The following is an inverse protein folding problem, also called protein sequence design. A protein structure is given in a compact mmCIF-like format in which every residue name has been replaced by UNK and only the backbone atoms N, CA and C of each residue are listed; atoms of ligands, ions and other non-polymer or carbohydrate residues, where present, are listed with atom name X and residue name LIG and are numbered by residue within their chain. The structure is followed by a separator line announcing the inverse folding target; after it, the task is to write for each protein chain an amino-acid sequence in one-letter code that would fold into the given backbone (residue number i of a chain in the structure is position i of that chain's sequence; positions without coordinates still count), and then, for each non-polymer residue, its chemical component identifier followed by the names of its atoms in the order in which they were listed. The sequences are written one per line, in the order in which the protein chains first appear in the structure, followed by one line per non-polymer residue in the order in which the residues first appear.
data_IF_545746083792
#
_entry.id   IF_545746083792
#
_cell.length_a   1.000
_cell.length_b   1.000
_cell.length_c   1.000
_cell.angle_alpha   90.00
_cell.angle_beta   90.00
_cell.angle_gamma   90.00
#
_symmetry.space_group_name_H-M   'P 1'
#
loop_
_entity.id
_entity.type
_entity.pdbx_description
1 polymer ?
#
# COMPACT_ATOMS: atom_id res chain seq x y z
N UNK A 1 -6.44 -11.90 51.23
CA UNK A 1 -6.86 -12.21 50.66
C UNK A 1 -7.24 -12.50 48.95
N UNK A 2 -7.05 -12.07 48.29
CA UNK A 2 -7.45 -12.16 47.09
C UNK A 2 -6.49 -11.71 46.45
N UNK A 3 -5.76 -10.78 46.66
CA UNK A 3 -4.80 -9.76 45.79
C UNK A 3 -4.53 -10.65 44.76
N UNK A 4 -4.14 -12.01 44.89
CA UNK A 4 -3.54 -12.91 43.93
C UNK A 4 -3.33 -12.86 42.74
N UNK A 5 -4.91 -11.98 42.46
CA UNK A 5 -5.16 -12.31 40.99
C UNK A 5 -4.63 -11.76 40.25
N UNK A 6 -4.62 -10.80 40.47
CA UNK A 6 -3.94 -9.53 39.67
C UNK A 6 -2.73 -9.86 38.89
N UNK A 7 -1.81 -10.69 39.42
CA UNK A 7 -0.50 -11.23 38.25
C UNK A 7 -0.86 -11.65 37.28
N UNK A 8 -2.02 -12.76 37.15
CA UNK A 8 -2.47 -13.75 35.96
C UNK A 8 -2.74 -12.87 34.55
N UNK A 9 -2.69 -11.48 34.62
CA UNK A 9 -3.32 -11.01 33.38
C UNK A 9 -2.13 -10.42 32.80
N UNK A 10 -1.27 -10.09 33.15
CA UNK A 10 -0.08 -9.34 32.55
C UNK A 10 0.63 -10.52 31.43
N UNK A 11 0.88 -11.66 31.56
CA UNK A 11 2.06 -12.42 31.16
C UNK A 11 1.14 -12.39 29.77
N UNK A 12 -0.16 -12.50 29.96
CA UNK A 12 -0.47 -13.36 28.74
C UNK A 12 -0.68 -12.26 27.30
N UNK A 13 -0.49 -10.93 27.54
CA UNK A 13 0.15 -9.86 26.44
C UNK A 13 1.12 -9.94 25.96
N UNK A 14 2.18 -10.46 26.72
CA UNK A 14 3.49 -10.83 26.21
C UNK A 14 3.36 -11.63 24.75
N UNK A 15 2.77 -12.52 24.89
CA UNK A 15 2.30 -13.44 23.90
C UNK A 15 2.60 -13.36 22.43
N UNK A 16 1.20 -12.25 22.68
CA UNK A 16 0.65 -11.70 21.19
C UNK A 16 1.77 -10.82 20.18
N UNK A 17 2.52 -10.62 20.90
CA UNK A 17 4.07 -9.51 20.13
C UNK A 17 4.55 -10.53 19.38
N UNK A 18 5.05 -11.76 20.31
CA UNK A 18 5.71 -12.78 18.98
C UNK A 18 5.38 -13.47 18.05
N UNK A 19 4.17 -13.71 18.01
CA UNK A 19 3.40 -14.14 16.89
C UNK A 19 3.13 -13.46 15.84
N UNK A 20 3.45 -11.79 15.86
CA UNK A 20 3.02 -11.12 14.86
C UNK A 20 4.08 -11.73 13.60
N UNK A 21 2.81 -12.12 12.53
CA UNK A 21 3.46 -12.11 10.98
C UNK A 21 3.52 -10.51 10.13
N UNK A 22 4.28 -10.75 9.49
CA UNK A 22 4.34 -9.14 8.77
C UNK A 22 3.33 -9.76 7.11
N UNK A 23 2.36 -9.07 7.30
CA UNK A 23 1.54 -9.36 6.04
C UNK A 23 1.86 -8.89 4.60
N UNK A 24 2.01 -10.19 4.14
CA UNK A 24 1.98 -10.04 2.45
C UNK A 24 1.81 -8.89 1.55
N UNK A 25 2.40 -7.72 1.01
CA UNK A 25 0.98 -6.98 0.12
C UNK A 25 0.71 -8.22 -1.02
N UNK A 26 -0.90 -8.19 -1.23
CA UNK A 26 -0.71 -8.48 -2.30
C UNK A 26 -1.33 -7.53 -3.31
N UNK A 27 -0.95 -7.67 -4.82
CA UNK A 27 -1.43 -6.78 -5.57
C UNK A 27 -2.63 -7.38 -6.05
N UNK A 28 -3.49 -6.48 -6.87
CA UNK A 28 -4.74 -7.12 -7.70
C UNK A 28 -5.84 -6.17 -7.90
N UNK A 29 -6.80 -6.70 -8.11
CA UNK A 29 -8.27 -5.73 -8.71
C UNK A 29 -8.35 -5.13 -7.91
N UNK A 30 -8.47 -3.70 -7.69
CA UNK A 30 -9.36 -2.61 -7.20
C UNK A 30 -10.80 -3.25 -6.43
N UNK A 31 -10.89 -3.25 -5.48
CA UNK A 31 -12.60 -3.66 -4.54
C UNK A 31 -13.21 -2.18 -4.20
N UNK A 32 -13.79 -1.83 -5.32
CA UNK A 32 -14.73 -1.19 -4.52
C UNK A 32 -15.63 -1.08 -3.18
N UNK A 33 -15.96 -1.85 -2.89
CA UNK A 33 -16.98 -2.62 -1.79
C UNK A 33 -16.40 -1.94 -0.58
N UNK A 34 -15.06 -2.09 -0.52
CA UNK A 34 -14.06 -2.37 0.74
C UNK A 34 -13.30 -0.66 1.13
N UNK A 35 -14.05 0.24 -0.29
CA UNK A 35 -12.98 1.23 0.19
C UNK A 35 -14.29 2.80 -0.24
N UNK A 36 -13.73 3.37 1.08
CA UNK A 36 -14.52 4.74 0.75
C UNK A 36 -13.99 5.85 -0.28
N UNK A 37 -14.31 6.27 -1.04
CA UNK A 37 -14.07 8.16 -1.69
C UNK A 37 -13.58 8.59 -0.94
N UNK A 38 -12.28 9.49 -1.42
CA UNK A 38 -11.43 10.09 -0.91
C UNK A 38 -9.89 10.11 -1.11
N UNK A 39 -9.13 10.71 -0.84
CA UNK A 39 -7.65 10.77 -0.88
C UNK A 39 -6.52 10.31 0.33
N UNK A 40 -5.62 9.30 -0.50
CA UNK A 40 -5.46 8.33 0.23
C UNK A 40 -3.45 8.14 -0.13
N UNK A 41 -3.22 8.46 1.05
CA UNK A 41 -1.36 8.24 0.56
C UNK A 41 -0.71 6.91 1.04
N UNK A 42 0.29 7.01 0.11
CA UNK A 42 0.84 5.44 0.32
C UNK A 42 2.45 5.26 -0.33
N UNK A 43 3.32 4.86 0.55
CA UNK A 43 4.31 5.05 -0.15
C UNK A 43 5.16 3.69 0.06
N UNK A 44 6.68 3.42 -0.60
CA UNK A 44 7.02 1.72 -0.85
C UNK A 44 8.52 2.22 -0.90
N UNK A 45 9.36 1.00 -0.33
CA UNK A 45 10.85 1.61 -0.46
C UNK A 45 10.79 0.30 -1.32
N UNK A 46 11.61 -0.26 -2.51
CA UNK A 46 12.46 -1.44 -2.98
C UNK A 46 13.95 -0.62 -2.94
N UNK A 47 14.33 -0.84 -2.15
CA UNK A 47 15.83 -0.20 -1.81
C UNK A 47 16.77 -0.13 -2.93
N UNK A 48 16.95 0.65 -3.47
CA UNK A 48 17.39 2.03 -3.23
C UNK A 48 16.20 2.96 -3.84
N UNK A 49 15.34 2.47 -4.53
CA UNK A 49 14.14 3.16 -5.05
C UNK A 49 12.82 3.35 -3.81
N UNK A 50 12.26 4.73 -3.89
CA UNK A 50 11.52 4.76 -3.11
C UNK A 50 10.21 5.69 -4.23
N UNK A 51 9.28 5.22 -3.78
CA UNK A 51 8.04 5.71 -4.17
C UNK A 51 6.49 6.11 -3.28
N UNK A 52 6.27 7.52 -2.99
CA UNK A 52 5.07 8.46 -2.66
C UNK A 52 4.53 8.45 -3.77
N UNK A 53 2.97 7.94 -3.26
CA UNK A 53 1.57 8.29 -4.07
C UNK A 53 0.68 8.79 -3.25
N UNK A 54 -0.46 9.75 -4.21
CA UNK A 54 -1.32 10.10 -3.60
C UNK A 54 -2.36 9.36 -4.76
N UNK A 55 -3.49 9.16 -3.92
CA UNK A 55 -4.77 7.82 -4.51
C UNK A 55 -5.75 8.40 -4.77
N UNK A 56 -6.31 9.51 -5.62
CA UNK A 56 -7.91 9.93 -5.42
C UNK A 56 -8.65 9.06 -5.93
N UNK A 57 -9.83 8.16 -4.68
CA UNK A 57 -10.51 7.56 -5.22
C UNK A 57 -11.93 7.98 -5.30
N UNK A 58 -12.69 8.29 -6.31
CA UNK A 58 -14.21 8.97 -6.65
C UNK A 58 -14.79 8.23 -7.46
N UNK A 59 -16.12 8.19 -7.01
CA UNK A 59 -17.56 7.38 -7.22
C UNK A 59 -16.90 6.19 -7.34
N UNK A 60 -15.74 5.33 -6.25
CA UNK A 60 -16.11 3.98 -6.30
C UNK A 60 -14.94 3.23 -7.24
N UNK A 61 -14.19 4.85 -7.91
CA UNK A 61 -13.05 4.05 -9.13
C UNK A 61 -11.89 5.01 -8.57
N UNK A 62 -10.41 4.28 -8.79
CA UNK A 62 -9.45 4.81 -9.11
C UNK A 62 -9.32 6.29 -9.76
N UNK A 63 -9.40 7.54 -9.45
CA UNK A 63 -9.63 8.46 -10.21
C UNK A 63 -8.60 8.70 -11.15
N UNK A 64 -7.54 8.88 -10.32
CA UNK A 64 -6.24 9.76 -10.34
C UNK A 64 -4.78 9.48 -8.94
N UNK A 65 -3.77 9.03 -9.88
CA UNK A 65 -2.75 8.43 -8.71
C UNK A 65 -1.48 9.96 -9.20
N UNK A 66 -1.22 10.43 -8.20
CA UNK A 66 0.18 11.43 -8.43
C UNK A 66 0.97 11.12 -7.85
N UNK A 67 2.13 10.56 -8.21
CA UNK A 67 3.68 10.43 -7.47
C UNK A 67 3.84 12.09 -6.74
N UNK A 68 3.97 11.72 -5.29
CA UNK A 68 5.03 12.87 -4.66
C UNK A 68 6.22 12.85 -4.69
N UNK A 69 6.64 11.70 -4.77
CA UNK A 69 8.10 11.25 -4.26
C UNK A 69 8.34 9.88 -5.27
N UNK A 70 10.04 10.28 -5.90
CA UNK A 70 10.18 9.02 -6.93
C UNK A 70 11.70 9.31 -6.45
N UNK A 71 12.17 8.52 -5.83
CA UNK A 71 13.68 8.44 -5.93
C UNK A 71 14.04 7.46 -6.78
N UNK A 72 14.76 7.10 -7.56
CA UNK A 72 15.30 6.18 -9.02
C UNK A 72 16.39 6.74 -9.30
N UNK A 73 17.08 6.06 -10.14
CA UNK A 73 18.06 6.40 -10.77
C UNK A 73 18.15 6.40 -12.48
N UNK A 74 16.99 5.30 -12.88
CA UNK A 74 16.53 5.04 -14.04
C UNK A 74 15.06 4.62 -14.43
N UNK A 75 14.30 4.38 -13.23
CA UNK A 75 13.01 4.41 -13.64
C UNK A 75 12.11 5.31 -13.74
N UNK A 76 12.41 6.28 -14.04
CA UNK A 76 11.20 7.51 -14.42
C UNK A 76 10.54 7.47 -15.39
N UNK A 77 10.59 6.68 -16.61
CA UNK A 77 9.52 6.13 -17.53
C UNK A 77 8.00 5.22 -16.67
N UNK A 78 8.43 4.78 -15.27
CA UNK A 78 7.87 3.80 -14.76
C UNK A 78 6.60 5.30 -14.12
N UNK A 79 6.88 6.26 -13.82
CA UNK A 79 6.51 7.42 -13.29
C UNK A 79 5.07 7.49 -13.89
N UNK A 80 5.24 7.47 -15.68
CA UNK A 80 4.08 8.13 -16.56
C UNK A 80 2.75 6.37 -16.71
N UNK A 81 3.39 6.06 -17.29
CA UNK A 81 2.85 4.55 -17.34
C UNK A 81 2.26 3.49 -16.00
N UNK A 82 2.72 3.84 -15.49
CA UNK A 82 2.51 2.62 -14.00
C UNK A 82 1.08 3.05 -13.70
N UNK A 83 0.84 4.70 -13.09
CA UNK A 83 -0.24 4.85 -12.78
C UNK A 83 -1.40 4.56 -13.43
N UNK A 84 -0.61 5.07 -15.20
CA UNK A 84 -2.05 5.12 -15.94
C UNK A 84 -2.74 3.70 -16.31
N UNK A 85 -1.56 2.62 -16.25
CA UNK A 85 -2.03 1.37 -16.64
C UNK A 85 -2.72 1.00 -15.15
N UNK A 86 -2.82 1.33 -13.85
CA UNK A 86 -3.69 1.18 -12.71
C UNK A 86 -4.82 1.48 -13.06
N UNK A 87 -5.47 2.76 -13.36
CA UNK A 87 -6.23 3.48 -13.82
C UNK A 87 -6.82 2.77 -14.50
N UNK A 88 -6.55 2.65 -15.44
CA UNK A 88 -7.40 2.12 -16.59
C UNK A 88 -7.69 0.42 -16.14
N UNK A 89 -6.79 -0.10 -15.82
CA UNK A 89 -7.23 -1.71 -15.13
C UNK A 89 -8.22 -1.68 -14.08
N UNK A 90 -8.09 -0.48 -13.27
CA UNK A 90 -8.42 -0.83 -11.94
C UNK A 90 -8.03 -1.76 -11.31
N UNK A 91 -6.74 -1.79 -11.18
CA UNK A 91 -5.57 -2.99 -10.20
C UNK A 91 -4.28 -2.73 -10.29
N UNK A 92 -3.97 -2.81 -8.91
CA UNK A 92 -2.53 -3.00 -9.00
C UNK A 92 -1.61 -3.64 -9.79
N UNK A 93 -1.99 -4.51 -9.94
CA UNK A 93 -0.99 -5.72 -10.44
C UNK A 93 -0.90 -5.49 -12.11
N UNK A 94 -0.69 -4.28 -12.40
CA UNK A 94 0.06 -4.48 -14.06
C UNK A 94 1.35 -4.59 -14.44
N UNK A 95 2.16 -4.80 -15.89
CA UNK A 95 3.32 -5.20 -16.25
C UNK A 95 4.01 -4.04 -15.23
N UNK A 96 5.07 -4.75 -15.35
CA UNK A 96 6.06 -3.83 -15.52
C UNK A 96 6.66 -3.29 -16.48
N UNK A 97 7.35 -1.66 -16.07
CA UNK A 97 7.86 -0.92 -17.20
C UNK A 97 9.54 -1.93 -17.70
N UNK A 98 9.53 -2.49 -19.02
CA UNK A 98 10.98 -2.84 -19.37
C UNK A 98 12.21 -1.79 -19.07
N UNK A 99 12.87 -2.28 -17.88
CA UNK A 99 14.48 -1.72 -17.72
C UNK A 99 14.07 -0.51 -16.41
N UNK A 100 12.44 -0.49 -15.62
CA UNK A 100 12.17 0.07 -14.90
C UNK A 100 11.45 -0.81 -13.84
N UNK A 101 12.26 -2.13 -13.77
CA UNK A 101 11.01 -3.44 -13.02
C UNK A 101 11.04 -2.22 -11.11
N UNK A 102 12.58 -1.89 -10.81
CA UNK A 102 12.07 -1.83 -8.94
C UNK A 102 10.89 -0.36 -9.34
N UNK A 103 10.97 0.26 -9.98
CA UNK A 103 10.38 1.67 -9.91
C UNK A 103 8.58 1.08 -10.13
N UNK A 104 8.86 0.29 -11.06
CA UNK A 104 7.45 -0.09 -11.39
C UNK A 104 6.84 -1.18 -10.41
N UNK A 105 7.55 -1.38 -9.67
CA UNK A 105 7.08 -2.35 -8.21
C UNK A 105 6.60 -1.21 -7.19
N UNK A 106 7.71 -0.35 -7.13
CA UNK A 106 7.90 0.32 -5.91
C UNK A 106 6.12 1.54 -5.72
N UNK A 107 5.84 1.82 -7.09
CA UNK A 107 4.91 2.33 -7.40
C UNK A 107 3.63 1.69 -7.18
N UNK A 108 3.55 0.28 -7.30
CA UNK A 108 2.47 -0.40 -7.74
C UNK A 108 2.45 -0.78 -6.10
N UNK A 109 3.23 -1.11 -5.23
CA UNK A 109 3.20 -1.11 -3.83
C UNK A 109 2.91 -0.05 -3.14
N UNK A 110 3.25 1.30 -3.68
CA UNK A 110 2.89 2.28 -2.99
C UNK A 110 1.20 2.67 -3.12
N UNK A 111 0.75 2.22 -4.42
CA UNK A 111 -0.49 2.69 -4.65
C UNK A 111 -1.50 1.11 -3.88
N UNK A 112 -0.99 0.11 -4.01
CA UNK A 112 -1.57 -0.64 -3.34
C UNK A 112 -1.69 -0.69 -1.47
N UNK A 113 -0.67 -0.11 -0.91
CA UNK A 113 -0.47 0.69 0.54
C UNK A 113 -1.73 1.71 0.81
N UNK A 114 -1.61 2.15 0.23
CA UNK A 114 -3.21 3.95 0.14
C UNK A 114 -4.32 3.48 -0.01
N UNK A 115 -4.68 2.15 -1.02
CA UNK A 115 -5.60 1.54 -0.77
C UNK A 115 -6.01 0.68 0.15
N UNK A 116 -5.38 0.48 0.61
CA UNK A 116 -5.34 -0.94 1.86
C UNK A 116 -5.80 0.45 2.89
N UNK A 117 -5.49 1.51 3.35
CA UNK A 117 -5.24 2.37 3.98
C UNK A 117 -6.66 3.06 4.10
N UNK A 118 -7.49 3.08 2.78
CA UNK A 118 -8.52 3.49 2.12
C UNK A 118 -9.80 2.60 3.03
N UNK A 119 -9.27 1.39 2.87
CA UNK A 119 -10.43 0.09 3.16
C UNK A 119 -10.23 -0.02 4.77
N UNK A 120 -9.52 0.30 5.12
CA UNK A 120 -9.47 0.44 6.72
C UNK A 120 -10.48 1.38 7.31
N UNK A 121 -10.59 2.83 6.43
CA UNK A 121 -11.90 3.46 7.32
C UNK A 121 -10.60 4.74 7.45
N UNK A 122 -9.83 4.99 7.17
CA UNK A 122 -8.96 6.13 7.53
C UNK A 122 -8.68 7.12 6.86
#
# INVERSE_FOLDING_TARGET
MNRVMAHTVMSLFLLAIGCASTPTLKLGPFNSDLVTDGVYEGSATIWPVKAVVKVAIENRRIARIDILEHRTMLGGPAEEVIPAKIIEKQSTDVDVVSGATMSSDAIMDAVQLAIEGASKGE
#
